data_IF_864372274335
#
_entry.id   IF_864372274335
#
_cell.length_a   1.000
_cell.length_b   1.000
_cell.length_c   1.000
_cell.angle_alpha   90.00
_cell.angle_beta   90.00
_cell.angle_gamma   90.00
#
_symmetry.space_group_name_H-M   'P 1'
#
loop_
_entity.id
_entity.type
_entity.pdbx_description
1 polymer ?
#
# COMPACT_ATOMS: atom_id res chain seq x y z
N UNK A 1 11.40 -8.65 -14.24
CA UNK A 1 11.76 -7.06 -13.65
C UNK A 1 12.89 -6.72 -14.20
N UNK A 2 14.01 -7.56 -14.89
CA UNK A 2 15.52 -6.25 -15.98
C UNK A 2 14.81 -5.98 -16.71
N UNK A 3 14.07 -6.56 -17.65
CA UNK A 3 13.54 -6.13 -19.08
C UNK A 3 12.43 -5.24 -18.88
N UNK A 4 11.79 -5.27 -17.65
CA UNK A 4 10.49 -4.17 -18.18
C UNK A 4 11.40 -3.06 -17.69
N UNK A 5 12.84 -2.81 -16.62
CA UNK A 5 13.25 -1.17 -16.47
C UNK A 5 13.99 -1.31 -17.35
N UNK A 6 14.55 -2.08 -18.06
CA UNK A 6 14.93 -1.93 -19.87
C UNK A 6 14.23 -1.10 -20.63
N UNK A 7 12.90 -1.43 -20.62
CA UNK A 7 12.15 -1.21 -21.60
C UNK A 7 11.37 0.43 -21.00
N UNK A 8 10.96 0.79 -19.48
CA UNK A 8 10.98 2.02 -19.21
C UNK A 8 12.11 2.90 -19.75
N UNK A 9 13.38 2.30 -19.51
CA UNK A 9 14.47 3.32 -19.95
C UNK A 9 15.05 3.40 -21.44
N UNK A 10 14.27 2.87 -22.27
CA UNK A 10 14.72 2.50 -23.25
C UNK A 10 15.66 2.44 -23.97
N UNK A 11 16.15 1.34 -23.50
CA UNK A 11 17.32 0.62 -23.65
C UNK A 11 17.44 -0.33 -24.67
N UNK A 12 17.78 0.02 -26.08
CA UNK A 12 17.89 -1.09 -27.24
C UNK A 12 18.30 -2.07 -26.87
N UNK A 13 17.64 -3.35 -26.76
CA UNK A 13 17.74 -4.37 -26.80
C UNK A 13 18.25 -4.92 -28.48
N UNK A 14 19.76 -5.37 -28.05
CA UNK A 14 20.13 -5.66 -29.18
C UNK A 14 19.88 -7.44 -29.73
N UNK A 15 19.56 -8.15 -28.45
CA UNK A 15 19.70 -9.56 -28.08
C UNK A 15 18.98 -9.73 -26.82
N UNK A 16 17.65 -11.10 -27.07
CA UNK A 16 16.90 -11.33 -25.49
C UNK A 16 18.12 -11.93 -24.90
N UNK A 17 19.26 -11.85 -24.79
CA UNK A 17 19.92 -12.57 -23.65
C UNK A 17 20.03 -11.45 -22.35
N UNK A 18 19.93 -12.09 -21.23
CA UNK A 18 19.70 -11.45 -19.92
C UNK A 18 21.27 -10.92 -19.84
N UNK A 19 22.52 -10.95 -19.56
CA UNK A 19 23.72 -11.08 -19.54
C UNK A 19 24.00 -9.59 -20.32
N UNK A 20 23.78 -9.62 -21.55
CA UNK A 20 23.66 -8.34 -22.50
C UNK A 20 22.85 -7.04 -22.21
N UNK A 21 21.52 -7.59 -21.68
CA UNK A 21 20.63 -6.49 -21.02
C UNK A 21 21.02 -5.86 -20.20
N UNK A 22 22.34 -6.82 -19.19
CA UNK A 22 22.21 -6.12 -17.67
C UNK A 22 23.42 -5.21 -18.15
N UNK A 23 24.56 -5.64 -19.25
CA UNK A 23 25.12 -4.76 -19.07
C UNK A 23 25.04 -3.48 -20.02
N UNK A 24 23.99 -3.54 -20.90
CA UNK A 24 23.77 -1.96 -21.46
C UNK A 24 23.09 -1.62 -20.36
N UNK A 25 22.25 -1.87 -19.37
CA UNK A 25 21.70 -1.45 -18.49
C UNK A 25 22.25 -0.53 -17.84
N UNK A 26 23.77 -1.39 -17.47
CA UNK A 26 24.45 -0.68 -16.49
C UNK A 26 25.40 0.59 -17.29
N UNK A 27 25.50 0.67 -18.80
CA UNK A 27 26.08 1.62 -19.46
C UNK A 27 25.25 2.66 -19.42
N UNK A 28 24.02 2.41 -19.62
CA UNK A 28 22.98 3.28 -19.81
C UNK A 28 22.86 4.21 -18.61
N UNK A 29 22.73 3.64 -17.48
CA UNK A 29 22.30 4.29 -16.21
C UNK A 29 23.69 4.99 -15.79
N UNK A 30 25.18 4.63 -16.32
CA UNK A 30 26.41 5.59 -16.07
C UNK A 30 26.17 6.86 -17.21
N UNK A 31 26.04 6.63 -17.72
CA UNK A 31 25.33 7.86 -18.53
C UNK A 31 24.23 8.82 -18.14
N UNK A 32 23.13 8.31 -17.26
CA UNK A 32 21.96 8.69 -16.97
C UNK A 32 22.58 9.66 -15.59
N UNK A 33 23.20 8.73 -14.94
CA UNK A 33 24.39 9.61 -13.77
C UNK A 33 25.31 10.58 -13.94
N UNK A 34 25.87 10.20 -15.05
CA UNK A 34 26.63 11.67 -15.64
C UNK A 34 25.96 13.06 -16.31
N UNK A 35 24.67 12.71 -16.76
CA UNK A 35 23.87 14.08 -16.81
C UNK A 35 23.33 14.42 -15.45
N UNK A 36 23.16 13.96 -14.06
CA UNK A 36 23.06 14.20 -13.07
C UNK A 36 21.93 13.37 -12.76
N UNK A 37 21.12 12.65 -13.57
CA UNK A 37 19.98 11.92 -12.97
C UNK A 37 20.44 10.87 -12.62
N UNK A 38 19.18 10.72 -11.63
CA UNK A 38 19.41 9.48 -10.95
C UNK A 38 18.02 8.60 -11.26
N UNK A 39 18.21 7.59 -11.28
CA UNK A 39 17.31 6.83 -11.81
C UNK A 39 16.67 5.87 -10.37
N UNK A 40 15.29 5.55 -10.24
CA UNK A 40 14.28 5.15 -8.89
C UNK A 40 13.60 4.36 -9.76
N UNK A 41 13.56 2.73 -8.88
CA UNK A 41 12.83 1.85 -9.22
C UNK A 41 11.39 1.61 -7.95
N UNK A 42 10.60 1.82 -8.06
CA UNK A 42 9.55 2.26 -7.33
C UNK A 42 8.51 0.51 -7.61
N UNK A 43 8.52 -0.35 -6.81
CA UNK A 43 8.03 -1.67 -7.07
C UNK A 43 7.00 -1.97 -5.91
N UNK A 44 5.83 -2.27 -5.82
CA UNK A 44 4.62 -2.00 -5.43
C UNK A 44 4.45 -3.52 -5.02
N UNK A 45 3.42 -3.92 -4.29
CA UNK A 45 2.92 -5.36 -4.03
C UNK A 45 4.10 -6.16 -3.81
N UNK A 46 5.34 -6.11 -3.32
CA UNK A 46 6.30 -6.91 -3.33
C UNK A 46 6.33 -7.71 -2.39
N UNK A 47 5.47 -7.76 -1.69
CA UNK A 47 5.20 -9.11 -0.96
C UNK A 47 4.43 -10.36 -1.60
N UNK A 48 3.40 -9.91 -3.03
CA UNK A 48 3.62 -10.98 -3.91
C UNK A 48 4.25 -11.92 -4.90
N UNK A 49 5.56 -11.40 -4.93
CA UNK A 49 6.07 -11.20 -5.61
C UNK A 49 7.17 -12.88 -5.45
N UNK A 50 7.18 -13.82 -6.35
CA UNK A 50 7.86 -15.21 -6.61
C UNK A 50 9.25 -14.58 -6.08
N UNK A 51 10.07 -15.83 -5.59
CA UNK A 51 11.23 -15.51 -4.65
C UNK A 51 12.24 -15.18 -5.69
N UNK A 52 12.15 -16.17 -7.24
CA UNK A 52 13.24 -15.92 -7.99
C UNK A 52 13.45 -14.47 -8.20
N UNK A 53 12.00 -13.27 -8.38
CA UNK A 53 11.91 -12.09 -9.03
C UNK A 53 12.66 -11.12 -7.74
N UNK A 54 12.50 -11.48 -6.40
CA UNK A 54 13.16 -11.13 -5.00
C UNK A 54 14.65 -11.23 -4.93
N UNK A 55 15.15 -12.59 -5.92
CA UNK A 55 16.70 -12.32 -5.90
C UNK A 55 17.46 -11.70 -7.43
N UNK A 56 16.73 -11.25 -8.38
CA UNK A 56 16.79 -10.63 -9.68
C UNK A 56 16.71 -9.20 -9.49
N UNK A 57 16.18 -8.87 -8.11
CA UNK A 57 16.16 -7.48 -7.20
C UNK A 57 17.28 -7.44 -6.67
N UNK A 58 17.89 -8.15 -6.24
CA UNK A 58 18.98 -8.51 -5.80
C UNK A 58 20.41 -8.32 -6.22
N UNK A 59 20.13 -9.07 -7.15
CA UNK A 59 21.24 -8.52 -8.43
C UNK A 59 21.32 -7.32 -8.98
N UNK A 60 19.65 -6.04 -9.51
CA UNK A 60 20.09 -5.41 -9.81
C UNK A 60 20.53 -3.99 -8.47
N UNK A 61 20.13 -4.38 -7.30
CA UNK A 61 20.80 -3.45 -5.83
C UNK A 61 22.07 -3.41 -6.40
N UNK A 62 22.94 -4.25 -6.55
CA UNK A 62 24.30 -4.28 -6.70
C UNK A 62 24.92 -3.35 -7.51
N UNK A 63 24.22 -3.20 -8.63
CA UNK A 63 24.40 -2.31 -9.96
C UNK A 63 25.03 -0.70 -8.91
N UNK A 64 25.80 -0.29 -8.94
CA UNK A 64 27.03 0.51 -8.40
C UNK A 64 28.10 0.41 -9.28
N UNK A 65 28.67 1.73 -9.11
CA UNK A 65 30.74 2.09 -9.75
C UNK A 65 30.83 2.09 -8.31
N UNK A 66 32.30 2.10 -8.36
CA UNK A 66 33.23 1.90 -7.22
C UNK A 66 33.28 3.16 -6.09
N UNK A 67 32.07 4.01 -6.69
CA UNK A 67 31.93 5.67 -5.22
C UNK A 67 30.26 5.79 -5.39
N UNK A 68 29.49 5.18 -6.14
CA UNK A 68 27.71 5.41 -6.36
C UNK A 68 26.93 4.46 -7.01
N UNK A 69 25.91 4.54 -5.92
CA UNK A 69 24.54 3.51 -6.93
C UNK A 69 24.49 4.50 -8.15
N UNK A 70 23.75 3.55 -8.86
CA UNK A 70 23.55 3.66 -10.38
C UNK A 70 22.19 3.65 -9.85
N UNK A 71 21.47 2.95 -9.16
CA UNK A 71 19.77 2.25 -9.12
C UNK A 71 19.76 2.21 -7.72
N UNK A 72 18.34 2.40 -7.15
CA UNK A 72 17.73 2.98 -6.23
C UNK A 72 16.81 2.42 -5.85
N UNK A 73 16.17 1.37 -5.55
CA UNK A 73 15.07 0.17 -5.76
C UNK A 73 13.94 0.52 -4.00
N UNK A 74 12.75 0.81 -4.38
CA UNK A 74 12.09 1.15 -3.17
C UNK A 74 11.16 -0.34 -3.25
N UNK A 75 10.72 -0.74 -2.47
CA UNK A 75 9.65 -1.95 -2.24
C UNK A 75 8.79 -1.35 -1.71
N UNK A 76 7.64 -1.64 -1.85
CA UNK A 76 6.26 -1.82 -1.06
C UNK A 76 5.79 -2.89 -1.15
N UNK A 77 5.53 -2.80 -0.26
CA UNK A 77 4.45 -4.21 0.58
C UNK A 77 3.56 -4.23 1.56
N UNK A 78 2.85 -5.65 2.21
CA UNK A 78 2.30 -5.30 3.14
C UNK A 78 3.36 -6.11 4.51
N UNK A 79 2.53 -6.57 5.63
CA UNK A 79 4.13 -6.54 6.37
C UNK A 79 4.36 -8.06 5.87
N UNK A 80 3.90 -8.85 5.67
CA UNK A 80 4.25 -10.54 4.99
C UNK A 80 5.64 -10.19 3.99
N UNK A 81 5.73 -8.88 3.47
CA UNK A 81 6.67 -8.93 2.61
C UNK A 81 8.36 -8.70 3.95
N UNK A 82 8.41 -8.20 5.03
CA UNK A 82 9.07 -8.29 6.00
C UNK A 82 9.23 -10.18 6.40
N UNK A 83 8.31 -10.59 6.77
CA UNK A 83 8.45 -12.14 7.00
C UNK A 83 9.51 -13.13 5.99
N UNK A 84 8.61 -12.82 4.73
CA UNK A 84 9.80 -13.33 3.52
C UNK A 84 10.97 -12.85 3.29
N UNK A 85 11.46 -11.46 3.48
CA UNK A 85 12.88 -11.28 3.41
C UNK A 85 13.50 -11.74 4.66
N UNK A 86 13.09 -12.19 5.72
CA UNK A 86 13.36 -12.67 6.87
C UNK A 86 13.70 -13.64 7.02
N UNK A 87 13.42 -14.47 5.88
CA UNK A 87 13.89 -15.81 5.29
C UNK A 87 15.58 -16.23 4.62
N UNK A 88 15.57 -17.35 5.42
CA UNK A 88 17.77 -17.74 4.84
C UNK A 88 17.93 -17.73 3.74
N UNK A 89 16.97 -17.59 3.17
CA UNK A 89 16.96 -17.61 1.36
C UNK A 89 17.53 -16.00 0.85
N UNK A 90 16.81 -15.10 1.76
CA UNK A 90 16.60 -14.03 0.99
C UNK A 90 17.16 -12.54 1.81
N UNK A 91 18.26 -13.57 2.79
CA UNK A 91 19.32 -12.93 3.95
C UNK A 91 19.88 -11.54 3.27
N UNK A 92 21.17 -11.87 1.87
CA UNK A 92 21.47 -11.20 1.35
C UNK A 92 20.59 -10.08 0.79
N UNK A 93 19.25 -9.89 0.32
CA UNK A 93 19.15 -8.88 0.07
C UNK A 93 18.21 -7.95 0.86
N UNK A 94 18.29 -8.86 2.22
CA UNK A 94 17.87 -7.82 3.43
C UNK A 94 18.74 -7.27 3.92
N UNK A 95 20.28 -7.69 3.95
CA UNK A 95 21.56 -6.82 4.55
C UNK A 95 21.64 -5.60 3.67
N UNK A 96 20.86 -5.78 2.14
CA UNK A 96 21.30 -4.54 1.49
C UNK A 96 20.29 -3.29 1.40
N UNK A 97 19.04 -3.62 2.15
CA UNK A 97 17.90 -2.37 2.67
C UNK A 97 18.62 -1.69 3.77
N UNK A 98 18.75 -0.48 3.39
CA UNK A 98 19.23 0.32 3.91
C UNK A 98 17.99 1.32 5.16
N UNK A 99 16.74 1.18 4.56
CA UNK A 99 15.85 1.85 5.40
C UNK A 99 14.85 0.88 5.27
N UNK A 100 13.76 0.44 6.54
CA UNK A 100 12.87 0.42 6.22
C UNK A 100 11.96 1.34 6.91
N UNK A 101 10.15 1.55 6.92
CA UNK A 101 9.24 2.20 6.88
C UNK A 101 8.16 1.53 6.97
N UNK A 102 7.30 1.59 8.04
CA UNK A 102 6.36 1.12 8.41
C UNK A 102 5.16 2.53 8.35
N UNK A 103 4.49 2.23 7.46
CA UNK A 103 3.23 3.19 6.96
C UNK A 103 2.48 2.37 8.57
N UNK A 104 1.69 3.47 9.77
CA UNK A 104 0.98 3.13 10.48
C UNK A 104 -0.51 3.94 9.94
N UNK A 105 -1.40 3.14 10.60
CA UNK A 105 -3.02 3.69 10.17
C UNK A 105 -3.17 5.19 10.91
N UNK A 106 -3.85 5.87 10.48
CA UNK A 106 -4.04 7.13 11.10
C UNK A 106 -4.71 7.87 12.42
N UNK A 107 -3.97 8.23 13.01
CA UNK A 107 -4.92 8.94 14.39
C UNK A 107 -5.86 9.14 14.29
N UNK A 108 -6.64 9.00 15.36
CA UNK A 108 -8.25 9.52 14.81
C UNK A 108 -8.57 11.33 14.66
N UNK A 109 -7.11 12.19 15.36
CA UNK A 109 -7.17 13.29 15.38
C UNK A 109 -7.13 13.99 13.78
N UNK A 110 -5.92 12.64 13.07
CA UNK A 110 -5.64 13.16 11.76
C UNK A 110 -6.42 12.82 10.10
N UNK A 111 -7.85 12.05 11.41
CA UNK A 111 -8.61 11.83 10.13
C UNK A 111 -9.86 12.94 9.73
N UNK A 112 -10.15 13.37 10.34
CA UNK A 112 -10.75 14.68 10.01
C UNK A 112 -9.92 15.78 9.11
N UNK A 113 -8.62 16.14 9.42
CA UNK A 113 -8.27 16.71 8.37
C UNK A 113 -7.55 16.10 7.24
N UNK A 114 -7.59 14.51 6.98
CA UNK A 114 -7.68 14.05 6.00
C UNK A 114 -8.79 13.60 4.86
N UNK A 115 -9.94 13.43 5.86
CA UNK A 115 -11.39 13.93 5.33
C UNK A 115 -11.52 15.24 4.66
N UNK A 116 -11.26 16.58 5.06
CA UNK A 116 -11.61 17.51 4.58
C UNK A 116 -9.91 17.96 3.40
N UNK A 117 -8.98 17.40 3.44
CA UNK A 117 -7.87 17.69 2.51
C UNK A 117 -8.70 16.75 1.61
N UNK A 118 -9.27 15.54 1.02
CA UNK A 118 -9.77 14.77 0.12
C UNK A 118 -10.93 15.27 -0.51
N UNK A 119 -11.63 16.19 0.38
CA UNK A 119 -13.03 17.07 -0.35
C UNK A 119 -12.36 17.95 -0.80
N UNK A 120 -11.08 18.82 -0.23
CA UNK A 120 -10.97 19.84 -0.98
C UNK A 120 -10.13 19.22 -2.01
N UNK A 121 -9.22 18.49 -2.28
CA UNK A 121 -8.44 17.94 -3.43
C UNK A 121 -9.90 17.36 -4.15
N UNK A 122 -10.94 17.13 -4.30
CA UNK A 122 -11.75 16.99 -4.91
C UNK A 122 -12.79 17.95 -5.66
N UNK A 123 -12.48 19.71 -5.20
CA UNK A 123 -13.02 20.45 -5.50
C UNK A 123 -13.87 21.72 -4.94
N UNK A 124 -14.16 20.57 -3.62
CA UNK A 124 -15.22 20.81 -2.82
C UNK A 124 -14.33 22.13 -1.88
N UNK A 125 -15.41 23.15 -1.86
CA UNK A 125 -15.31 24.71 -1.04
C UNK A 125 -16.46 25.06 -0.42
N UNK A 126 -16.75 24.41 0.04
CA UNK A 126 -17.94 24.48 0.90
C UNK A 126 -17.66 24.23 2.40
N UNK A 127 -18.50 24.31 3.66
CA UNK A 127 -18.12 24.39 4.81
C UNK A 127 -18.10 22.73 5.14
N UNK A 128 -17.42 22.28 6.47
CA UNK A 128 -17.13 20.68 6.28
C UNK A 128 -19.07 20.16 6.62
N UNK A 129 -18.36 18.99 5.55
CA UNK A 129 -19.86 18.71 5.41
C UNK A 129 -19.95 17.58 6.58
N UNK A 130 -19.12 16.67 7.22
CA UNK A 130 -19.62 15.98 8.17
C UNK A 130 -19.61 16.20 9.41
N UNK A 131 -19.98 16.23 10.09
CA UNK A 131 -20.32 16.15 11.89
C UNK A 131 -19.25 15.65 12.56
N UNK A 132 -18.79 16.33 13.43
CA UNK A 132 -17.69 15.53 14.55
C UNK A 132 -18.14 14.63 14.88
N UNK A 133 -19.43 13.73 15.41
CA UNK A 133 -19.99 12.71 15.86
C UNK A 133 -19.41 11.18 14.20
N UNK A 134 -20.40 12.03 13.21
CA UNK A 134 -19.56 11.09 11.80
C UNK A 134 -17.96 10.76 12.03
N UNK A 135 -17.33 11.33 12.07
CA UNK A 135 -15.85 11.81 12.22
C UNK A 135 -15.60 10.74 12.95
N UNK A 136 -15.87 10.76 13.76
CA UNK A 136 -15.40 9.30 15.49
C UNK A 136 -15.75 8.63 14.73
N UNK A 137 -17.24 8.00 14.41
CA UNK A 137 -17.92 6.56 13.80
C UNK A 137 -17.23 6.13 12.55
N UNK A 138 -16.59 6.99 11.48
CA UNK A 138 -15.75 6.79 10.85
C UNK A 138 -14.29 5.88 11.21
N UNK A 139 -13.50 6.80 11.94
CA UNK A 139 -12.48 6.50 12.64
C UNK A 139 -12.30 4.89 13.34
N UNK A 140 -13.50 4.74 14.14
CA UNK A 140 -13.80 3.51 14.45
C UNK A 140 -14.21 2.28 13.93
N UNK A 141 -14.78 2.77 12.70
CA UNK A 141 -15.00 1.61 11.31
C UNK A 141 -13.88 1.47 11.04
N UNK A 142 -12.79 2.45 10.26
CA UNK A 142 -12.15 2.52 9.46
C UNK A 142 -10.70 1.60 10.00
N UNK A 143 -10.54 1.87 11.79
CA UNK A 143 -9.47 1.40 12.12
C UNK A 143 -7.89 2.55 11.26
N UNK A 144 -7.91 3.20 10.92
CA UNK A 144 -7.23 4.43 10.60
C UNK A 144 -6.97 4.04 9.43
N UNK A 145 -7.15 3.08 8.69
CA UNK A 145 -7.03 2.43 7.23
C UNK A 145 -7.66 3.62 6.05
N UNK A 146 -6.24 4.02 5.19
CA UNK A 146 -7.22 4.99 4.59
C UNK A 146 -7.94 4.73 3.12
N UNK A 147 -7.62 3.47 2.92
CA UNK A 147 -8.55 2.48 1.99
C UNK A 147 -10.34 2.63 2.77
N UNK A 148 -10.39 2.33 3.82
CA UNK A 148 -11.32 1.96 4.81
C UNK A 148 -12.17 3.60 5.08
N UNK A 149 -11.41 4.54 5.10
CA UNK A 149 -11.87 5.95 5.69
C UNK A 149 -12.59 6.78 4.42
N UNK A 150 -11.48 6.21 3.28
CA UNK A 150 -12.31 6.91 1.96
C UNK A 150 -13.76 6.21 1.33
N UNK A 151 -13.70 4.73 1.83
CA UNK A 151 -14.78 3.75 1.43
C UNK A 151 -15.70 4.33 2.40
N UNK A 152 -15.88 4.39 3.70
CA UNK A 152 -16.98 4.65 4.48
C UNK A 152 -17.29 6.51 4.30
N UNK A 153 -16.84 7.00 3.88
CA UNK A 153 -16.87 8.70 3.35
C UNK A 153 -17.76 8.91 2.46
N UNK A 154 -17.55 8.15 1.35
CA UNK A 154 -17.74 8.02 0.07
C UNK A 154 -18.98 7.64 0.51
N UNK A 155 -19.76 6.47 0.73
CA UNK A 155 -20.66 5.76 0.88
C UNK A 155 -21.51 6.61 1.63
N UNK A 156 -20.91 6.98 3.11
CA UNK A 156 -21.74 8.95 3.57
C UNK A 156 -22.32 9.15 2.87
N UNK A 157 -21.17 9.87 2.06
CA UNK A 157 -22.17 11.07 1.21
C UNK A 157 -23.19 10.88 0.14
N UNK A 158 -22.81 9.68 -0.27
CA UNK A 158 -23.99 8.57 -1.27
C UNK A 158 -25.42 8.55 -0.71
N UNK A 159 -25.28 8.21 0.67
CA UNK A 159 -26.63 7.88 1.49
C UNK A 159 -27.13 9.59 1.71
N UNK A 160 -26.10 10.32 2.26
CA UNK A 160 -26.72 11.92 2.37
C UNK A 160 -27.66 12.55 1.27
N UNK A 161 -27.19 12.24 -0.04
CA UNK A 161 -27.70 12.94 -1.21
C UNK A 161 -28.42 12.57 -1.28
N UNK A 162 -28.86 10.79 -1.21
CA UNK A 162 -30.02 10.21 -1.44
C UNK A 162 -31.22 10.34 -0.71
N UNK A 163 -31.16 11.07 0.49
CA UNK A 163 -32.05 11.74 1.24
C UNK A 163 -32.26 12.92 1.21
N UNK A 164 -31.30 13.89 0.33
CA UNK A 164 -31.42 15.44 0.07
C UNK A 164 -31.09 15.81 1.44
N UNK A 165 -30.43 15.67 2.50
CA UNK A 165 -29.02 15.74 3.57
C UNK A 165 -27.78 16.38 3.23
N UNK A 166 -27.90 17.63 3.42
CA UNK A 166 -26.83 18.97 3.66
C UNK A 166 -25.90 18.45 4.40
N UNK A 167 -25.50 17.63 5.06
CA UNK A 167 -24.79 16.95 6.25
C UNK A 167 -24.76 15.87 6.33
N UNK A 168 -23.56 14.97 6.59
CA UNK A 168 -23.35 13.51 6.85
C UNK A 168 -23.57 13.79 8.48
N UNK A 169 -23.65 12.81 9.08
CA UNK A 169 -24.05 12.71 10.45
C UNK A 169 -24.19 10.61 10.93
N UNK A 170 -23.75 10.42 11.84
CA UNK A 170 -23.72 9.47 12.32
C UNK A 170 -24.80 8.19 11.53
N UNK A 171 -25.97 8.73 11.28
CA UNK A 171 -26.77 8.15 10.57
C UNK A 171 -26.36 7.22 9.04
N UNK A 172 -26.03 8.76 8.41
CA UNK A 172 -25.23 8.20 7.34
C UNK A 172 -23.99 6.92 7.43
N UNK A 173 -23.17 7.52 8.46
CA UNK A 173 -22.23 6.51 8.44
C UNK A 173 -22.78 4.98 8.90
N UNK A 174 -23.51 4.60 9.54
CA UNK A 174 -24.07 4.10 9.90
C UNK A 174 -24.53 2.83 8.95
N UNK A 175 -25.38 3.19 7.77
CA UNK A 175 -25.37 2.70 6.65
C UNK A 175 -24.68 2.61 5.52
N UNK A 176 -23.47 3.58 5.44
CA UNK A 176 -22.57 3.39 5.11
C UNK A 176 -21.17 1.50 5.63
N UNK A 177 -21.52 1.42 6.59
CA UNK A 177 -20.48 0.70 7.34
C UNK A 177 -21.69 -0.85 7.26
N UNK A 178 -22.75 -0.49 7.12
CA UNK A 178 -23.41 -1.88 7.50
C UNK A 178 -23.41 -2.29 5.43
N UNK A 179 -23.07 -1.66 4.60
CA UNK A 179 -22.86 -1.87 2.88
C UNK A 179 -21.34 -2.23 2.90
N UNK A 180 -20.63 -1.86 3.51
CA UNK A 180 -19.30 -1.79 3.46
C UNK A 180 -18.80 -3.78 3.59
N UNK A 181 -18.07 -3.87 2.55
CA UNK A 181 -17.69 -5.75 2.77
C UNK A 181 -16.80 -5.97 3.42
N UNK A 182 -15.86 -5.19 4.19
CA UNK A 182 -14.70 -5.77 5.41
C UNK A 182 -15.28 -5.83 6.52
N UNK A 183 -16.36 -4.47 6.84
CA UNK A 183 -17.43 -4.90 7.51
C UNK A 183 -18.31 -6.19 7.80
N UNK A 184 -18.58 -6.91 6.83
CA UNK A 184 -19.77 -7.93 6.89
C UNK A 184 -18.29 -9.59 6.50
N UNK A 185 -17.40 -9.47 6.56
CA UNK A 185 -16.32 -10.31 6.53
C UNK A 185 -16.20 -10.56 8.00
N UNK A 186 -15.56 -8.99 9.27
CA UNK A 186 -15.82 -9.39 10.09
C UNK A 186 -16.83 -9.97 11.09
N UNK A 187 -18.03 -9.86 10.71
CA UNK A 187 -19.48 -10.63 10.81
C UNK A 187 -19.41 -11.84 10.93
N UNK A 188 -18.55 -12.41 9.60
CA UNK A 188 -19.12 -14.08 9.76
C UNK A 188 -17.74 -14.45 10.31
N UNK A 189 -16.64 -14.14 10.64
CA UNK A 189 -15.44 -14.56 11.18
C UNK A 189 -15.67 -14.49 13.23
N UNK A 190 -17.01 -14.60 13.57
CA UNK A 190 -17.41 -14.93 15.03
C UNK A 190 -17.27 -16.39 14.93
N UNK A 191 -16.27 -16.99 16.04
CA UNK A 191 -16.23 -18.18 15.90
C UNK A 191 -17.71 -18.84 16.52
N UNK A 192 -18.14 -19.69 15.74
CA UNK A 192 -19.46 -20.25 16.83
C UNK A 192 -18.60 -21.42 18.11
N UNK A 193 -19.01 -20.12 19.21
CA UNK A 193 -18.33 -20.65 20.37
C UNK A 193 -19.65 -21.75 20.87
N UNK A 194 -18.91 -23.22 20.23
CA UNK A 194 -19.75 -24.50 20.75
C UNK A 194 -19.70 -24.10 22.33
N UNK A 195 -21.41 -24.27 23.05
CA UNK A 195 -21.37 -24.26 24.17
C UNK A 195 -21.68 -26.16 24.27
N UNK A 196 -20.39 -26.43 25.08
CA UNK A 196 -19.93 -27.84 25.58
C UNK A 196 -20.98 -27.80 26.47
N UNK A 197 -22.62 -28.11 26.20
CA UNK A 197 -23.18 -28.41 27.96
C UNK A 197 -22.41 -30.03 28.05
N UNK A 198 -21.95 -29.82 29.50
CA UNK A 198 -21.79 -31.45 29.62
C UNK A 198 -23.19 -31.54 30.50
N UNK A 199 -22.98 -33.26 29.55
CA UNK A 199 -24.23 -34.26 30.09
C UNK A 199 -23.49 -34.74 31.39
N UNK A 200 -23.00 -34.59 32.89
CA UNK A 200 -22.80 -35.74 33.82
C UNK A 200 -23.99 -36.42 34.20
N UNK A 201 -24.04 -37.75 33.61
CA UNK A 201 -25.47 -38.69 34.01
C UNK A 201 -24.82 -39.60 34.88
N UNK A 202 -24.80 -39.90 35.84
CA UNK A 202 -25.14 -40.92 36.88
C UNK A 202 -25.47 -42.40 36.86
#
# INVERSE_FOLDING_TARGET
ILFAIADELKVELANDRPSRLMRALVEHLIALYAEGRRVVVLIDEAHAMPRETLEEIRLLSNLETNRHKLLQIVLFGQPELDDHLNTADLRQLMERITHGFCLEPLVRGDIERYIDFRMRAAGYRGPNVFSANAIRRIADASEGLTRRINILADKSLLAAFAENAHAVTVKEVRRAIRDSEFYRAKRNWRPFALAAAGVTGG
#
